data_IF_810971166851
#
_entry.id   IF_810971166851
#
_cell.length_a   1.000
_cell.length_b   1.000
_cell.length_c   1.000
_cell.angle_alpha   90.00
_cell.angle_beta   90.00
_cell.angle_gamma   90.00
#
_symmetry.space_group_name_H-M   'P 1'
#
loop_
_entity.id
_entity.type
_entity.pdbx_description
1 polymer ?
#
# COMPACT_ATOMS: atom_id res chain seq x y z
N UNK A 1 -16.03 -16.02 -13.58
CA UNK A 1 -16.57 -16.10 -12.01
C UNK A 1 -15.11 -14.78 -11.89
N UNK A 2 -15.07 -13.77 -11.15
CA UNK A 2 -13.75 -13.12 -10.75
C UNK A 2 -13.21 -13.75 -10.20
N UNK A 3 -11.87 -13.08 -10.47
CA UNK A 3 -10.74 -13.97 -9.52
C UNK A 3 -9.65 -12.76 -8.85
N UNK A 4 -8.75 -13.06 -7.88
CA UNK A 4 -7.92 -11.52 -7.17
C UNK A 4 -7.00 -12.55 -6.70
N UNK A 5 -5.90 -11.65 -7.36
CA UNK A 5 -4.60 -11.49 -6.70
C UNK A 5 -4.19 -10.85 -5.49
N UNK A 6 -3.54 -11.47 -4.85
CA UNK A 6 -3.03 -11.05 -3.46
C UNK A 6 -1.75 -11.10 -3.05
N UNK A 7 -1.14 -9.03 -2.55
CA UNK A 7 0.09 -8.81 -2.68
C UNK A 7 0.10 -8.14 -1.22
N UNK A 8 1.25 -8.51 -0.27
CA UNK A 8 1.70 -8.34 0.89
C UNK A 8 2.96 -7.15 1.18
N UNK A 9 2.98 -6.21 1.27
CA UNK A 9 4.54 -5.47 1.32
C UNK A 9 4.14 -4.78 2.44
N UNK A 10 5.74 -4.64 2.90
CA UNK A 10 6.23 -4.26 4.66
C UNK A 10 6.69 -2.85 3.64
N UNK A 11 5.61 -1.60 4.37
CA UNK A 11 7.06 -0.69 3.93
C UNK A 11 7.21 0.26 4.70
N UNK A 12 8.82 -0.07 4.73
CA UNK A 12 9.49 0.65 6.00
C UNK A 12 9.06 2.04 6.09
N UNK A 13 9.03 2.52 7.47
CA UNK A 13 8.96 3.64 7.82
C UNK A 13 10.12 4.25 8.69
N UNK A 14 10.64 5.61 8.46
CA UNK A 14 10.97 6.33 9.83
C UNK A 14 10.18 6.56 10.82
N UNK A 15 11.05 6.52 11.48
CA UNK A 15 10.61 6.81 12.83
C UNK A 15 9.85 8.35 13.06
N UNK A 16 8.73 8.60 13.42
CA UNK A 16 8.23 9.80 13.45
C UNK A 16 8.10 10.77 14.93
N UNK A 17 9.20 11.74 14.90
CA UNK A 17 9.07 12.66 15.76
C UNK A 17 8.18 14.07 15.29
N UNK A 18 6.92 13.84 16.16
CA UNK A 18 5.96 15.26 16.13
C UNK A 18 5.38 15.35 14.58
N UNK A 19 5.07 16.12 14.48
CA UNK A 19 3.66 15.97 13.20
C UNK A 19 4.35 16.10 12.16
N UNK A 20 5.37 16.87 11.93
CA UNK A 20 6.37 17.12 10.79
C UNK A 20 6.56 15.82 10.09
N UNK A 21 7.24 14.92 11.45
CA UNK A 21 7.59 13.54 10.83
C UNK A 21 6.58 12.74 10.12
N UNK A 22 5.21 12.57 10.92
CA UNK A 22 3.97 12.00 10.18
C UNK A 22 3.53 12.45 9.33
N UNK A 23 3.91 14.16 9.01
CA UNK A 23 3.40 14.37 7.18
C UNK A 23 4.26 13.83 6.13
N UNK A 24 5.69 13.63 6.71
CA UNK A 24 7.04 13.23 5.90
C UNK A 24 6.27 11.59 5.55
N UNK A 25 6.22 10.88 6.88
CA UNK A 25 5.48 9.31 6.53
C UNK A 25 4.34 9.14 5.81
N UNK A 26 3.60 9.85 6.26
CA UNK A 26 2.55 10.08 5.00
C UNK A 26 2.47 10.28 3.67
N UNK A 27 3.56 11.09 3.27
CA UNK A 27 3.67 11.42 1.77
C UNK A 27 4.39 10.36 0.88
N UNK A 28 5.56 9.81 2.08
CA UNK A 28 6.34 8.39 1.54
C UNK A 28 5.34 7.33 1.27
N UNK A 29 4.10 7.11 2.16
CA UNK A 29 3.34 5.83 2.39
C UNK A 29 2.74 6.43 0.66
N UNK A 30 1.58 7.61 0.60
CA UNK A 30 1.36 8.21 -0.62
C UNK A 30 2.21 7.75 -1.66
N UNK A 31 3.14 8.00 -2.08
CA UNK A 31 4.11 7.48 -2.98
C UNK A 31 3.91 6.28 -3.58
N UNK A 32 4.28 5.49 -2.60
CA UNK A 32 4.35 4.01 -2.95
C UNK A 32 2.57 3.54 -3.51
N UNK A 33 1.70 3.72 -2.70
CA UNK A 33 0.47 3.25 -2.19
C UNK A 33 -0.01 4.00 -4.14
N UNK A 34 0.65 5.45 -4.60
CA UNK A 34 0.11 5.37 -6.32
C UNK A 34 0.48 4.46 -6.90
N UNK A 35 2.18 4.09 -6.68
CA UNK A 35 2.55 3.57 -7.63
C UNK A 35 1.98 2.09 -7.80
N UNK A 36 1.20 1.25 -6.77
CA UNK A 36 1.07 0.24 -6.88
C UNK A 36 -0.34 0.61 -7.23
N UNK A 37 -1.41 1.58 -6.68
CA UNK A 37 -2.63 1.97 -7.29
C UNK A 37 -2.33 1.86 -9.07
N UNK A 38 -0.97 2.43 -9.42
CA UNK A 38 -1.23 2.91 -10.89
C UNK A 38 -0.97 1.50 -11.67
N UNK A 39 -0.43 -0.01 -10.97
CA UNK A 39 -0.34 -1.48 -11.73
C UNK A 39 -1.85 -1.77 -11.01
N UNK A 40 -2.96 -1.50 -10.51
CA UNK A 40 -4.41 -1.99 -10.37
C UNK A 40 -4.27 -2.35 -9.03
N UNK A 41 -3.35 -2.27 -8.21
CA UNK A 41 -3.32 -2.96 -7.03
C UNK A 41 -4.54 -1.71 -6.35
N UNK A 42 -5.27 -2.66 -5.53
CA UNK A 42 -6.17 -1.49 -4.12
C UNK A 42 -5.38 -2.08 -2.60
N UNK A 43 -5.54 -1.31 -2.39
CA UNK A 43 -5.38 -0.96 -0.85
C UNK A 43 -6.82 -2.05 0.05
N UNK A 44 -6.26 -3.04 0.59
CA UNK A 44 -7.42 -3.82 1.50
C UNK A 44 -7.38 -3.51 3.10
N UNK A 45 -6.44 -3.41 3.68
CA UNK A 45 -5.85 -3.20 4.62
C UNK A 45 -4.46 -3.04 5.02
N UNK A 46 -4.29 -2.21 6.52
CA UNK A 46 -3.04 -1.93 7.00
C UNK A 46 -3.04 -2.88 8.70
N UNK A 47 -2.26 -3.57 8.53
CA UNK A 47 -1.93 -4.03 10.02
C UNK A 47 -0.27 -4.28 10.37
N UNK A 48 0.16 -3.20 11.21
CA UNK A 48 1.42 -3.20 12.11
C UNK A 48 2.87 -3.13 11.07
N UNK A 49 2.52 -2.08 9.55
CA UNK A 49 3.33 -2.09 8.88
C UNK A 49 3.41 -2.69 7.62
N UNK A 50 2.25 -3.46 7.65
CA UNK A 50 2.09 -4.48 6.43
C UNK A 50 0.90 -3.93 5.95
N UNK A 51 1.09 -3.84 4.60
CA UNK A 51 -0.18 -3.80 3.78
C UNK A 51 -0.66 -4.56 2.79
N UNK A 52 -1.49 -4.97 2.90
CA UNK A 52 -2.00 -6.21 1.82
C UNK A 52 -3.17 -5.37 0.92
N UNK A 53 -3.45 -5.57 -0.28
CA UNK A 53 -3.43 -5.37 -1.66
C UNK A 53 -4.44 -6.64 -2.23
N UNK A 54 -5.21 -6.21 -3.29
CA UNK A 54 -6.23 -7.04 -4.12
C UNK A 54 -5.54 -6.47 -5.36
N UNK A 55 -6.18 -7.00 -6.12
CA UNK A 55 -5.98 -6.66 -7.95
C UNK A 55 -6.68 -7.58 -8.63
N UNK A 56 -8.11 -7.24 -9.37
CA UNK A 56 -8.81 -8.44 -10.10
C UNK A 56 -8.03 -8.70 -11.49
N UNK A 57 -7.66 -10.34 -11.19
CA UNK A 57 -6.94 -11.46 -12.78
C UNK A 57 -8.30 -11.20 -13.48
N UNK A 58 -7.09 -10.56 -14.93
CA UNK A 58 -7.71 -11.10 -16.15
C UNK A 58 -8.16 -12.26 -16.48
N UNK A 59 -9.41 -12.56 -16.64
CA UNK A 59 -9.29 -14.26 -16.90
C UNK A 59 -9.50 -14.61 -18.74
N UNK A 60 -8.45 -14.61 -19.15
CA UNK A 60 -8.42 -14.87 -20.92
C UNK A 60 -8.26 -16.10 -21.05
#
# INVERSE_FOLDING_TARGET
MKKFEYKVMAIPTSMALGTKGYEKIAAEFETELNKLGAQGWELIQRVDGLFFFKREMEDM
#
